data_IF_905487146117
#
_entry.id   IF_905487146117
#
_cell.length_a   1.000
_cell.length_b   1.000
_cell.length_c   1.000
_cell.angle_alpha   90.00
_cell.angle_beta   90.00
_cell.angle_gamma   90.00
#
_symmetry.space_group_name_H-M   'P 1'
#
loop_
_entity.id
_entity.type
_entity.pdbx_description
1 polymer ?
#
# COMPACT_ATOMS: atom_id res chain seq x y z
N UNK A 1 -29.65 0.05 4.23
CA UNK A 1 -30.06 0.16 4.14
C UNK A 1 -30.04 1.43 2.83
N UNK A 2 -30.91 1.02 2.17
CA UNK A 2 -30.91 2.31 1.77
C UNK A 2 -31.59 3.01 1.44
N UNK A 3 -32.41 2.91 2.03
CA UNK A 3 -32.99 3.91 2.54
C UNK A 3 -33.17 5.47 2.33
N UNK A 4 -31.84 5.74 2.61
CA UNK A 4 -31.89 7.11 2.29
C UNK A 4 -32.42 7.30 0.93
N UNK A 5 -32.97 7.55 0.69
CA UNK A 5 -33.46 8.19 -0.65
C UNK A 5 -32.80 8.92 -1.23
N UNK A 6 -32.89 9.40 -1.72
CA UNK A 6 -32.77 10.82 -2.64
C UNK A 6 -31.21 11.32 -2.05
N UNK A 7 -31.50 12.31 -1.96
CA UNK A 7 -30.21 13.37 -1.40
C UNK A 7 -29.45 12.63 -0.77
N UNK A 8 -30.16 12.16 0.68
CA UNK A 8 -29.19 11.32 1.48
C UNK A 8 -28.41 10.60 1.14
N UNK A 9 -28.69 9.79 0.56
CA UNK A 9 -27.56 8.49 -0.22
C UNK A 9 -26.56 9.31 -0.84
N UNK A 10 -26.77 10.28 -1.92
CA UNK A 10 -25.70 11.16 -2.66
C UNK A 10 -24.86 11.65 -2.17
N UNK A 11 -25.02 12.37 -0.58
CA UNK A 11 -23.89 13.02 0.51
C UNK A 11 -23.31 11.64 0.95
N UNK A 12 -23.97 10.70 1.85
CA UNK A 12 -23.28 9.75 1.81
C UNK A 12 -22.55 8.80 1.07
N UNK A 13 -22.85 8.49 0.20
CA UNK A 13 -22.03 8.05 -1.25
C UNK A 13 -20.55 8.95 -1.36
N UNK A 14 -20.76 10.04 -1.22
CA UNK A 14 -19.52 11.06 -2.03
C UNK A 14 -18.74 11.28 -0.69
N UNK A 15 -18.70 11.41 0.59
CA UNK A 15 -18.22 11.34 1.68
C UNK A 15 -17.34 10.26 2.18
N UNK A 16 -18.03 8.83 1.66
CA UNK A 16 -17.51 7.44 1.74
C UNK A 16 -16.64 7.45 0.47
N UNK A 17 -16.62 8.24 -0.66
CA UNK A 17 -15.90 7.85 -1.45
C UNK A 17 -14.72 8.87 -1.34
N UNK A 18 -14.57 9.85 -0.55
CA UNK A 18 -13.59 10.45 0.03
C UNK A 18 -12.73 10.21 1.21
N UNK A 19 -13.10 9.11 1.81
CA UNK A 19 -12.67 8.60 3.09
C UNK A 19 -11.39 7.60 2.80
N UNK A 20 -10.34 7.80 4.05
CA UNK A 20 -8.86 7.24 3.95
C UNK A 20 -9.04 5.57 3.58
N UNK A 21 -8.59 5.02 2.50
CA UNK A 21 -8.94 3.89 2.86
C UNK A 21 -7.72 2.61 2.68
N UNK A 22 -6.97 2.50 3.51
CA UNK A 22 -5.70 1.55 4.04
C UNK A 22 -5.59 0.59 2.92
N UNK A 23 -4.64 0.21 1.83
CA UNK A 23 -4.54 -0.72 1.55
C UNK A 23 -2.99 -1.15 1.70
N UNK A 24 -3.08 -2.58 1.73
CA UNK A 24 -1.72 -2.99 2.26
C UNK A 24 -0.67 -4.48 1.59
N UNK A 25 -0.14 -4.91 1.00
CA UNK A 25 0.33 -6.76 1.18
C UNK A 25 1.01 -7.11 2.11
N UNK A 26 0.58 -7.93 2.73
CA UNK A 26 1.11 -8.38 4.12
C UNK A 26 2.06 -9.37 3.54
N UNK A 27 3.69 -9.69 4.24
CA UNK A 27 4.41 -10.19 3.93
C UNK A 27 5.03 -11.00 5.50
N UNK A 28 4.67 -12.33 5.13
CA UNK A 28 4.60 -13.27 6.59
C UNK A 28 6.08 -12.61 6.97
N UNK A 29 6.48 -12.91 8.21
CA UNK A 29 7.71 -12.78 9.07
C UNK A 29 7.88 -14.04 9.65
N UNK A 30 9.39 -14.52 10.13
CA UNK A 30 9.37 -15.85 10.92
C UNK A 30 8.69 -15.29 12.00
N UNK A 31 7.62 -16.62 12.59
CA UNK A 31 7.15 -15.99 14.31
C UNK A 31 8.47 -16.00 15.30
N UNK A 32 9.15 -16.60 14.94
CA UNK A 32 10.33 -16.79 15.82
C UNK A 32 11.37 -15.11 16.28
N UNK A 33 11.04 -14.46 14.97
CA UNK A 33 11.98 -13.43 14.81
C UNK A 33 11.64 -12.42 16.03
N UNK A 34 12.51 -11.57 16.74
CA UNK A 34 11.92 -10.80 17.60
C UNK A 34 11.40 -9.67 17.50
N UNK A 35 10.55 -9.09 18.05
CA UNK A 35 9.73 -8.02 18.11
C UNK A 35 10.60 -6.48 17.33
N UNK A 36 12.04 -6.68 18.20
CA UNK A 36 12.53 -5.42 17.98
C UNK A 36 13.47 -5.91 16.56
N UNK A 37 13.71 -7.37 16.36
CA UNK A 37 14.23 -7.15 14.72
C UNK A 37 13.18 -6.66 14.05
N UNK A 38 11.89 -6.80 14.36
CA UNK A 38 10.92 -6.89 13.13
C UNK A 38 10.82 -5.29 12.80
N UNK A 39 10.69 -4.68 14.24
CA UNK A 39 10.57 -3.13 13.98
C UNK A 39 11.70 -2.17 13.39
N UNK A 40 13.34 -3.10 13.72
CA UNK A 40 14.07 -2.48 12.57
C UNK A 40 14.01 -2.82 11.30
N UNK A 41 13.40 -4.05 10.85
CA UNK A 41 12.71 -4.15 9.06
C UNK A 41 11.87 -3.08 8.74
N UNK A 42 11.01 -2.71 9.93
CA UNK A 42 10.00 -2.06 9.11
C UNK A 42 10.60 -0.78 8.79
N UNK A 43 11.71 0.13 9.97
CA UNK A 43 11.75 1.43 9.92
C UNK A 43 13.31 1.19 8.70
N UNK A 44 14.00 0.22 8.47
CA UNK A 44 14.62 0.03 7.45
C UNK A 44 13.93 0.32 6.03
N UNK A 45 12.79 -0.77 6.02
CA UNK A 45 11.87 -0.96 4.64
C UNK A 45 11.20 0.64 4.41
N UNK A 46 10.57 1.02 5.55
CA UNK A 46 10.00 2.52 5.21
C UNK A 46 10.72 3.95 4.70
N UNK A 47 12.12 3.46 5.29
CA UNK A 47 13.22 4.63 5.10
C UNK A 47 13.85 4.33 3.66
N UNK A 48 13.77 3.07 3.41
CA UNK A 48 14.41 3.10 1.79
C UNK A 48 12.91 3.03 0.59
N UNK A 49 11.84 2.66 1.11
CA UNK A 49 10.89 2.91 -0.21
C UNK A 49 10.53 4.56 0.11
N UNK A 50 10.61 5.43 1.23
CA UNK A 50 11.03 6.65 0.91
C UNK A 50 11.24 7.38 -0.03
N UNK A 51 12.10 6.81 -0.58
CA UNK A 51 13.43 7.07 -1.18
C UNK A 51 12.90 8.00 -2.35
N UNK A 52 13.10 8.99 -2.66
CA UNK A 52 12.64 9.75 -4.26
C UNK A 52 12.78 9.13 -5.74
N UNK A 53 14.34 8.34 -5.69
CA UNK A 53 14.26 8.20 -6.66
C UNK A 53 13.58 6.42 -7.10
N UNK A 54 12.67 5.29 -5.83
CA UNK A 54 12.02 4.47 -6.34
C UNK A 54 10.29 5.44 -6.39
N UNK A 55 10.34 6.49 -6.05
CA UNK A 55 8.66 6.55 -5.82
C UNK A 55 8.49 7.40 -7.33
N UNK A 56 9.38 7.89 -7.69
CA UNK A 56 9.96 8.43 -8.88
C UNK A 56 9.72 7.50 -9.84
N UNK A 57 10.42 6.40 -10.31
CA UNK A 57 9.82 5.41 -10.68
C UNK A 57 8.74 4.76 -11.02
N UNK A 58 8.44 4.66 -9.89
CA UNK A 58 6.68 3.86 -9.53
C UNK A 58 5.81 4.71 -10.35
N UNK A 59 6.39 6.37 -9.90
CA UNK A 59 5.50 7.46 -11.36
C UNK A 59 5.39 7.29 -12.36
N UNK A 60 6.41 7.10 -12.51
CA UNK A 60 6.66 7.02 -14.00
C UNK A 60 6.31 5.77 -15.07
N UNK A 61 6.69 4.52 -14.15
CA UNK A 61 6.06 3.05 -14.64
C UNK A 61 4.51 2.34 -14.29
N UNK A 62 3.64 3.62 -13.92
CA UNK A 62 2.32 3.41 -13.33
C UNK A 62 1.60 4.26 -14.27
N UNK A 63 2.03 5.69 -15.04
CA UNK A 63 1.70 6.68 -15.50
C UNK A 63 1.52 7.91 -14.51
N UNK A 64 1.49 7.94 -13.02
CA UNK A 64 0.65 8.08 -12.04
C UNK A 64 0.26 10.30 -12.27
N UNK A 65 1.03 10.96 -13.10
CA UNK A 65 0.45 12.08 -12.79
C UNK A 65 -0.06 12.52 -13.68
N UNK A 66 -0.51 11.16 -14.80
CA UNK A 66 -2.08 11.26 -15.49
C UNK A 66 -2.92 10.74 -15.13
N UNK A 67 -2.90 9.57 -13.93
CA UNK A 67 -4.21 8.83 -12.90
C UNK A 67 -4.21 9.43 -11.97
N UNK A 68 -3.66 10.43 -11.30
CA UNK A 68 -3.74 11.25 -9.71
C UNK A 68 -4.45 12.80 -10.43
N UNK A 69 -3.78 12.98 -11.59
CA UNK A 69 -3.81 14.60 -12.09
C UNK A 69 -3.41 15.14 -11.75
N UNK A 70 -1.91 14.80 -11.00
CA UNK A 70 -0.78 15.78 -10.90
C UNK A 70 0.29 16.03 -12.10
N UNK A 71 0.43 17.37 -12.02
CA UNK A 71 1.39 17.82 -13.17
C UNK A 71 2.62 17.16 -12.94
N UNK A 72 3.39 16.82 -11.92
CA UNK A 72 4.27 16.47 -12.00
C UNK A 72 4.96 15.42 -11.54
N UNK A 73 5.78 14.41 -11.73
CA UNK A 73 6.25 13.15 -10.43
C UNK A 73 6.59 13.59 -9.49
N UNK A 74 7.29 14.73 -9.48
CA UNK A 74 7.55 15.23 -8.05
C UNK A 74 6.42 15.40 -7.56
N UNK A 75 4.92 15.99 -7.40
CA UNK A 75 4.07 16.07 -6.87
C UNK A 75 3.25 14.92 -6.35
N UNK A 76 3.81 13.92 -7.23
CA UNK A 76 3.11 12.50 -6.84
C UNK A 76 4.06 11.97 -6.06
N UNK A 77 5.04 11.76 -6.21
CA UNK A 77 6.52 11.81 -5.11
C UNK A 77 6.41 12.03 -3.31
N UNK A 78 5.80 13.43 -3.44
CA UNK A 78 5.19 13.85 -2.27
C UNK A 78 3.77 13.29 -1.96
N UNK A 79 2.98 12.68 -2.78
CA UNK A 79 2.22 12.33 -2.22
C UNK A 79 1.80 11.03 -1.74
N UNK A 80 2.73 10.33 -2.15
CA UNK A 80 2.74 8.88 -2.14
C UNK A 80 3.88 8.96 -0.83
N UNK A 81 4.81 9.66 -0.69
CA UNK A 81 5.28 9.73 0.62
C UNK A 81 3.98 9.90 1.86
N UNK A 82 3.26 10.97 1.52
CA UNK A 82 2.03 11.02 2.49
C UNK A 82 1.33 9.88 2.82
N UNK A 83 0.99 9.18 1.86
CA UNK A 83 0.02 7.98 1.48
C UNK A 83 0.68 6.27 2.16
N UNK A 84 2.25 5.98 2.09
CA UNK A 84 3.09 5.06 2.64
C UNK A 84 3.08 5.04 3.50
N UNK A 85 2.85 3.63 3.97
CA UNK A 85 3.42 3.29 5.64
C UNK A 85 3.30 1.69 5.64
N UNK A 86 4.20 1.43 6.28
CA UNK A 86 4.83 -0.09 7.20
C UNK A 86 4.58 -0.18 8.43
N UNK A 87 3.67 -1.40 8.75
CA UNK A 87 3.21 -1.73 10.13
C UNK A 87 3.44 -2.97 10.31
N UNK A 88 3.43 -3.22 11.66
CA UNK A 88 3.34 -4.69 11.88
C UNK A 88 1.87 -5.07 11.65
N UNK A 89 1.38 -6.73 11.58
CA UNK A 89 0.11 -6.77 11.59
C UNK A 89 0.45 -8.21 11.66
N UNK A 90 -0.84 -9.27 11.22
CA UNK A 90 -1.03 -10.60 11.33
C UNK A 90 -1.48 -10.73 9.82
N UNK A 91 -1.22 -12.09 9.89
CA UNK A 91 -2.29 -12.80 8.74
C UNK A 91 -2.62 -13.70 8.78
N UNK A 92 -3.86 -14.37 8.32
CA UNK A 92 -4.36 -15.74 8.56
C UNK A 92 -3.93 -16.64 7.34
N UNK A 93 -3.21 -17.93 8.23
CA UNK A 93 -3.13 -18.96 6.95
C UNK A 93 -3.68 -20.03 7.36
N UNK A 94 -4.24 -21.36 6.84
CA UNK A 94 -4.43 -22.37 7.04
C UNK A 94 -3.71 -22.74 8.14
N UNK A 95 -2.05 -22.35 8.99
CA UNK A 95 -1.81 -23.53 9.72
C UNK A 95 -2.00 -22.13 11.29
N UNK A 96 -3.43 -21.06 10.80
CA UNK A 96 -2.91 -20.46 11.72
C UNK A 96 -2.46 -18.63 11.49
N UNK A 97 -2.82 -17.54 12.67
CA UNK A 97 -2.29 -16.99 12.38
C UNK A 97 -0.72 -16.61 12.62
N UNK A 98 -0.26 -15.63 11.47
CA UNK A 98 1.34 -15.34 11.85
C UNK A 98 1.61 -14.20 11.71
N UNK A 99 2.48 -13.57 12.32
CA UNK A 99 3.33 -11.71 12.07
C UNK A 99 3.58 -11.66 10.71
N UNK A 100 3.06 -10.71 10.17
CA UNK A 100 3.61 -9.70 9.23
C UNK A 100 3.93 -8.58 8.97
N UNK A 101 4.20 -8.02 7.84
CA UNK A 101 4.48 -6.52 7.72
C UNK A 101 3.88 -6.33 6.87
N UNK A 102 2.99 -5.09 7.05
CA UNK A 102 1.96 -4.61 6.18
C UNK A 102 2.32 -3.43 5.37
N UNK A 103 2.58 -3.71 4.20
CA UNK A 103 3.24 -2.53 3.52
C UNK A 103 2.33 -2.03 2.62
N UNK A 104 2.07 -0.39 2.47
CA UNK A 104 0.84 -0.20 1.78
C UNK A 104 0.37 1.23 1.86
N UNK A 105 -0.22 1.75 0.94
CA UNK A 105 -0.98 3.55 1.09
C UNK A 105 -2.34 3.45 1.40
N UNK A 106 -2.14 4.80 2.30
CA UNK A 106 -3.66 5.34 2.38
C UNK A 106 -3.92 5.94 0.90
N UNK A 107 -5.11 5.55 0.58
CA UNK A 107 -5.68 6.52 -0.61
C UNK A 107 -6.96 6.63 -0.27
N UNK A 108 -8.11 7.23 -1.30
CA UNK A 108 -8.99 7.54 -0.98
C UNK A 108 -10.21 5.76 -1.77
N UNK A 109 -10.95 5.88 -0.75
CA UNK A 109 -12.10 5.05 -1.47
C UNK A 109 -12.30 4.97 -2.91
N UNK A 110 -12.75 5.98 -3.47
CA UNK A 110 -12.74 6.36 -4.84
C UNK A 110 -11.95 5.85 -5.50
N UNK A 111 -10.53 5.66 -5.33
CA UNK A 111 -8.99 5.31 -5.69
C UNK A 111 -8.51 4.16 -5.51
N UNK A 112 -9.48 3.35 -4.60
CA UNK A 112 -9.11 1.46 -4.20
C UNK A 112 -8.28 0.72 -5.23
N UNK A 113 -8.67 0.91 -6.56
CA UNK A 113 -8.14 0.11 -7.21
C UNK A 113 -6.71 0.53 -7.84
N UNK A 114 -6.67 1.98 -7.82
CA UNK A 114 -5.26 2.25 -8.19
C UNK A 114 -4.16 2.49 -7.07
N UNK A 115 -4.85 2.60 -5.89
CA UNK A 115 -4.42 2.36 -4.50
C UNK A 115 -3.58 1.42 -4.44
N UNK A 116 -4.13 0.11 -4.99
CA UNK A 116 -3.84 -1.13 -4.91
C UNK A 116 -2.96 -1.45 -5.80
N UNK A 117 -2.74 -0.62 -7.21
CA UNK A 117 -2.37 -1.25 -8.40
C UNK A 117 -1.04 -0.42 -7.71
N UNK A 118 -0.54 0.82 -7.40
CA UNK A 118 0.56 1.22 -6.76
C UNK A 118 1.22 0.28 -5.32
N UNK A 119 0.06 -0.26 -4.86
CA UNK A 119 0.84 -1.46 -3.79
C UNK A 119 1.54 -2.18 -3.94
N UNK A 120 1.12 -2.82 -4.78
CA UNK A 120 1.26 -3.96 -5.71
C UNK A 120 3.30 -3.86 -6.62
N UNK A 121 2.78 -2.63 -7.02
CA UNK A 121 4.01 -2.81 -7.63
C UNK A 121 5.22 -2.00 -6.51
N UNK A 122 4.66 -1.21 -6.00
CA UNK A 122 6.08 -0.96 -4.74
C UNK A 122 6.36 -2.37 -4.22
N UNK A 123 5.83 -3.36 -4.32
CA UNK A 123 6.35 -4.65 -3.68
C UNK A 123 7.65 -5.61 -4.73
N UNK A 124 7.73 -5.03 -6.01
CA UNK A 124 8.91 -5.07 -6.91
C UNK A 124 9.61 -4.70 -6.05
N UNK A 125 9.96 -3.07 -5.41
CA UNK A 125 11.25 -2.74 -4.98
C UNK A 125 11.14 -3.37 -3.37
N UNK A 126 10.31 -3.79 -2.62
CA UNK A 126 9.93 -4.61 -1.37
C UNK A 126 10.93 -5.36 -1.47
N UNK A 127 11.01 -6.57 -2.51
CA UNK A 127 11.64 -7.91 -2.07
C UNK A 127 13.29 -8.02 -2.14
N UNK A 128 13.86 -7.26 -3.20
CA UNK A 128 15.20 -6.68 -2.86
C UNK A 128 15.83 -6.21 -1.34
N UNK A 129 15.12 -4.89 -1.35
CA UNK A 129 15.28 -4.35 0.16
C UNK A 129 15.64 -5.57 1.05
N UNK A 130 14.23 -6.31 1.12
CA UNK A 130 14.12 -7.76 2.14
C UNK A 130 14.89 -8.59 1.82
N UNK A 131 15.74 -8.83 1.13
CA UNK A 131 16.67 -9.60 0.25
C UNK A 131 15.92 -11.00 -0.05
N UNK A 132 14.41 -11.25 -0.07
CA UNK A 132 13.75 -12.09 -0.62
C UNK A 132 13.17 -12.42 -1.68
N UNK A 133 13.35 -13.47 -2.31
CA UNK A 133 12.73 -14.03 -3.96
C UNK A 133 11.37 -13.82 -4.03
N UNK A 134 11.06 -12.96 -4.55
CA UNK A 134 9.14 -12.98 -4.99
C UNK A 134 8.72 -13.52 -5.02
N UNK A 135 7.41 -14.15 -4.55
CA UNK A 135 6.91 -15.14 -4.82
C UNK A 135 6.10 -15.68 -6.16
N UNK A 136 6.34 -16.90 -6.57
CA UNK A 136 5.59 -16.77 -7.77
C UNK A 136 4.04 -16.44 -8.13
N UNK A 137 4.44 -15.75 -9.27
CA UNK A 137 3.10 -14.96 -9.35
C UNK A 137 1.91 -16.23 -9.83
N UNK A 138 0.82 -15.53 -9.09
CA UNK A 138 -0.35 -16.60 -9.29
C UNK A 138 -0.90 -16.48 -10.51
N UNK A 139 -0.83 -17.35 -11.50
CA UNK A 139 -1.76 -17.08 -12.40
C UNK A 139 -3.05 -16.53 -12.10
N UNK A 140 -3.98 -17.04 -10.63
CA UNK A 140 -5.34 -16.59 -10.21
C UNK A 140 -5.60 -15.02 -10.17
N UNK A 141 -4.46 -14.07 -10.17
CA UNK A 141 -4.88 -12.74 -9.86
C UNK A 141 -5.31 -12.69 -10.95
#
# INVERSE_FOLDING_TARGET
MMLFLGGGYFAYRTIKQNRPQPIWVPVPINPQLPITKRDEIINTLLKKLRNPDILEKVSKDLNLTHKMNLPTDHEVVEELNKQLFVRPGDMDTPMGKVPSIHIGLTGKVKDTALTGEIAIRLMDDVWPILGIKPPKKNPTF
#
